data_IF_826144128154
#
_entry.id   IF_826144128154
#
_cell.length_a   1.000
_cell.length_b   1.000
_cell.length_c   1.000
_cell.angle_alpha   90.00
_cell.angle_beta   90.00
_cell.angle_gamma   90.00
#
_symmetry.space_group_name_H-M   'P 1'
#
loop_
_entity.id
_entity.type
_entity.pdbx_description
1 polymer ?
#
# COMPACT_ATOMS: atom_id res chain seq x y z
N UNK A 1 24.78 -11.16 10.98
CA UNK A 1 24.05 -11.31 9.75
C UNK A 1 23.27 -9.98 10.45
N UNK A 2 23.53 -8.88 9.18
CA UNK A 2 22.96 -7.32 10.11
C UNK A 2 21.78 -7.40 9.71
N UNK A 3 20.39 -6.95 10.10
CA UNK A 3 19.55 -6.52 9.73
C UNK A 3 19.61 -5.08 9.24
N UNK A 4 19.55 -5.02 8.01
CA UNK A 4 19.75 -3.63 7.45
C UNK A 4 18.44 -2.89 7.99
N UNK A 5 19.46 -1.32 7.98
CA UNK A 5 17.81 -0.49 9.37
C UNK A 5 17.03 0.53 7.98
N UNK A 6 16.66 0.31 7.10
CA UNK A 6 15.69 1.15 6.16
C UNK A 6 14.42 1.60 7.26
N UNK A 7 13.96 1.84 8.06
CA UNK A 7 12.83 3.15 8.28
C UNK A 7 13.20 4.35 7.92
N UNK A 8 13.19 4.48 6.59
CA UNK A 8 12.60 5.82 6.23
C UNK A 8 11.40 6.36 6.23
N UNK A 9 11.57 7.09 7.17
CA UNK A 9 9.92 7.44 7.46
C UNK A 9 9.32 8.17 8.72
N UNK A 10 9.85 7.64 9.87
CA UNK A 10 9.61 8.44 11.09
C UNK A 10 10.29 9.83 11.70
N UNK A 11 10.19 10.84 11.05
CA UNK A 11 10.53 12.21 11.27
C UNK A 11 9.49 13.30 10.16
N UNK A 12 8.67 13.52 11.03
CA UNK A 12 7.69 14.59 11.31
C UNK A 12 6.56 14.86 11.23
N UNK A 13 5.37 14.34 12.22
CA UNK A 13 4.15 15.17 12.28
C UNK A 13 3.84 14.62 13.55
N UNK A 14 4.22 14.76 14.55
CA UNK A 14 3.90 15.14 15.84
C UNK A 14 3.61 16.80 16.70
N UNK A 15 1.97 16.59 15.86
CA UNK A 15 2.33 18.03 17.15
C UNK A 15 1.84 17.54 18.19
N UNK A 16 2.73 17.93 19.01
CA UNK A 16 2.12 17.27 20.89
C UNK A 16 0.58 17.49 21.39
N UNK A 17 -0.28 18.05 20.16
CA UNK A 17 -1.85 18.23 21.35
C UNK A 17 -2.65 17.51 20.43
N UNK A 18 -1.82 16.35 19.47
CA UNK A 18 -2.80 15.09 18.60
C UNK A 18 -3.18 14.15 19.45
N UNK A 19 -2.42 13.95 20.17
CA UNK A 19 -2.16 12.80 21.14
C UNK A 19 -3.33 12.67 22.79
N UNK A 20 -3.59 14.02 23.00
CA UNK A 20 -4.28 14.40 23.81
C UNK A 20 -5.96 13.98 23.31
N UNK A 21 -6.33 14.21 21.93
CA UNK A 21 -7.51 14.19 21.56
C UNK A 21 -7.63 12.81 21.31
N UNK A 22 -7.27 11.83 21.44
CA UNK A 22 -7.44 10.09 21.69
C UNK A 22 -7.71 9.45 22.43
N UNK A 23 -6.69 10.12 23.80
CA UNK A 23 -6.99 8.82 24.89
C UNK A 23 -8.47 9.35 25.44
N UNK A 24 -9.39 8.60 25.80
CA UNK A 24 -10.61 8.03 26.09
C UNK A 24 -10.46 7.39 27.50
N UNK A 25 -10.10 8.79 28.71
CA UNK A 25 -10.34 8.30 30.30
C UNK A 25 -11.73 7.66 30.62
N UNK A 26 -11.59 6.38 30.43
CA UNK A 26 -12.49 5.08 30.37
C UNK A 26 -12.64 6.40 32.28
N UNK A 27 -13.91 6.81 32.96
CA UNK A 27 -14.46 7.21 34.33
C UNK A 27 -14.69 5.31 34.91
N UNK A 28 -13.95 5.38 36.33
CA UNK A 28 -13.65 4.06 36.86
C UNK A 28 -14.86 3.58 37.28
N UNK A 29 -16.13 4.44 37.26
CA UNK A 29 -17.06 4.57 37.87
C UNK A 29 -18.39 3.89 36.66
N UNK A 30 -18.27 3.82 35.72
CA UNK A 30 -19.05 3.74 34.09
C UNK A 30 -18.24 2.25 33.08
N UNK A 31 -18.09 1.18 33.45
CA UNK A 31 -17.09 0.39 32.64
C UNK A 31 -17.24 0.30 31.43
N UNK A 32 -16.89 -0.34 30.65
CA UNK A 32 -16.70 -0.50 28.83
C UNK A 32 -18.02 -0.75 27.91
N UNK A 33 -18.96 -0.32 28.99
CA UNK A 33 -20.64 -1.05 27.69
C UNK A 33 -20.62 0.34 27.91
N UNK A 34 -20.35 2.01 27.98
CA UNK A 34 -20.73 3.18 27.80
C UNK A 34 -21.28 3.54 26.41
N UNK A 35 -22.67 3.45 25.87
CA UNK A 35 -23.15 3.72 24.88
C UNK A 35 -22.21 5.13 23.95
N UNK A 36 -21.92 6.14 24.74
CA UNK A 36 -21.77 7.46 24.18
C UNK A 36 -19.80 6.99 24.27
N UNK A 37 -19.19 6.23 25.03
CA UNK A 37 -17.98 5.82 24.33
C UNK A 37 -17.89 5.23 22.79
N UNK A 38 -18.86 4.18 22.99
CA UNK A 38 -19.03 3.51 21.55
C UNK A 38 -19.21 4.13 20.36
N UNK A 39 -20.07 5.25 20.80
CA UNK A 39 -20.64 5.97 19.09
C UNK A 39 -19.25 6.89 19.32
N UNK A 40 -18.75 7.60 19.95
CA UNK A 40 -17.39 8.25 20.07
C UNK A 40 -16.24 7.73 19.21
N UNK A 41 -16.33 6.35 20.21
CA UNK A 41 -14.99 5.41 19.35
C UNK A 41 -15.89 5.08 17.22
N UNK A 42 -17.19 4.78 17.59
CA UNK A 42 -17.63 4.81 16.36
C UNK A 42 -17.29 5.82 15.28
N UNK A 43 -17.68 7.17 15.59
CA UNK A 43 -17.42 8.59 14.72
C UNK A 43 -16.41 8.72 14.49
N UNK A 44 -15.23 8.69 15.57
CA UNK A 44 -14.01 8.47 15.34
C UNK A 44 -13.31 7.16 13.92
N UNK A 45 -13.48 6.09 14.12
CA UNK A 45 -13.59 5.11 13.54
C UNK A 45 -14.27 5.87 11.84
N UNK A 46 -15.42 6.22 11.59
CA UNK A 46 -15.84 6.51 11.00
C UNK A 46 -15.05 7.83 9.80
N UNK A 47 -14.20 8.97 10.84
CA UNK A 47 -14.07 9.71 10.58
C UNK A 47 -12.33 9.84 10.10
N UNK A 48 -12.08 8.62 11.03
CA UNK A 48 -10.23 7.94 10.70
C UNK A 48 -10.47 6.97 9.63
N UNK A 49 -11.82 7.39 8.64
CA UNK A 49 -11.77 6.97 7.12
C UNK A 49 -10.39 8.04 6.22
N UNK A 50 -8.83 7.46 6.52
CA UNK A 50 -8.01 7.74 5.90
C UNK A 50 -8.39 9.13 4.61
N UNK A 51 -7.32 10.39 4.77
CA UNK A 51 -7.54 11.08 3.62
C UNK A 51 -8.19 10.36 2.24
N UNK A 52 -9.40 9.98 1.46
CA UNK A 52 -9.77 9.56 0.40
C UNK A 52 -9.24 10.39 -1.00
N UNK A 53 -7.04 10.22 -1.28
CA UNK A 53 -6.93 10.93 -2.02
C UNK A 53 -7.74 10.34 -3.31
N UNK A 54 -7.47 11.66 -4.29
CA UNK A 54 -8.25 11.85 -5.61
C UNK A 54 -6.86 10.89 -6.05
N UNK A 55 -7.14 10.36 -8.02
CA UNK A 55 -6.48 9.44 -8.52
C UNK A 55 -5.26 10.54 -9.08
N UNK A 56 -5.63 11.79 -9.11
CA UNK A 56 -4.42 13.18 -9.17
C UNK A 56 -3.48 13.23 -8.20
N UNK A 57 -4.25 13.10 -7.22
CA UNK A 57 -3.78 13.53 -5.54
C UNK A 57 -2.34 12.49 -5.62
N UNK A 58 -2.77 10.91 -6.01
CA UNK A 58 -2.03 10.10 -5.84
C UNK A 58 -0.69 10.08 -6.94
N UNK A 59 -1.09 10.41 -8.03
CA UNK A 59 -0.61 10.38 -8.74
C UNK A 59 1.25 11.47 -9.19
N UNK A 60 0.80 12.66 -8.16
CA UNK A 60 1.16 13.64 -7.57
C UNK A 60 2.35 12.95 -6.49
N UNK A 61 1.72 12.55 -5.74
CA UNK A 61 2.52 12.05 -4.94
C UNK A 61 3.58 10.96 -5.04
N UNK A 62 3.05 9.85 -6.14
CA UNK A 62 4.05 8.88 -6.25
C UNK A 62 4.83 9.41 -7.34
N UNK A 63 4.87 10.62 -7.97
CA UNK A 63 5.32 11.18 -8.89
C UNK A 63 6.67 11.76 -8.18
N UNK A 64 6.57 12.73 -7.03
CA UNK A 64 7.34 12.83 -6.28
C UNK A 64 8.22 11.98 -5.43
N UNK A 65 7.73 10.77 -5.01
CA UNK A 65 8.78 10.03 -4.58
C UNK A 65 9.50 9.27 -5.45
N UNK A 66 9.25 9.02 -6.55
CA UNK A 66 10.30 8.48 -7.67
C UNK A 66 11.31 9.83 -7.95
N UNK A 67 10.52 11.48 -8.03
CA UNK A 67 11.72 12.06 -7.98
C UNK A 67 13.15 12.51 -6.54
N UNK A 68 12.27 12.21 -5.61
CA UNK A 68 13.12 12.06 -4.73
C UNK A 68 14.09 10.84 -4.85
N UNK A 69 13.69 9.46 -5.11
CA UNK A 69 14.75 8.48 -5.05
C UNK A 69 15.31 8.68 -6.09
N UNK A 70 15.26 8.97 -7.27
CA UNK A 70 16.40 9.98 -8.47
C UNK A 70 17.04 10.61 -7.60
N UNK A 71 16.65 11.62 -6.92
CA UNK A 71 17.32 12.66 -6.47
C UNK A 71 18.86 11.85 -5.58
N UNK A 72 18.59 11.26 -4.73
CA UNK A 72 19.26 10.29 -3.54
C UNK A 72 20.10 9.57 -4.33
N UNK A 73 19.87 9.03 -4.98
CA UNK A 73 20.65 8.32 -6.27
C UNK A 73 21.64 8.99 -6.91
N UNK A 74 21.79 10.69 -6.92
CA UNK A 74 22.39 11.28 -7.64
C UNK A 74 22.25 11.07 -9.02
N UNK A 75 21.06 11.00 -9.59
CA UNK A 75 20.74 10.54 -11.21
C UNK A 75 20.09 12.12 -11.97
N UNK A 76 20.50 12.54 -12.85
CA UNK A 76 19.98 13.50 -13.32
C UNK A 76 18.60 12.98 -14.19
N UNK A 77 17.59 13.63 -14.86
CA UNK A 77 16.23 13.11 -15.56
C UNK A 77 17.05 12.81 -16.86
N UNK A 78 17.98 13.16 -17.50
CA UNK A 78 18.10 12.37 -18.71
C UNK A 78 18.82 11.44 -18.61
N UNK A 79 19.93 11.14 -17.37
CA UNK A 79 20.86 9.46 -17.29
C UNK A 79 19.13 8.44 -16.92
N UNK A 80 18.55 9.24 -16.00
CA UNK A 80 17.42 7.91 -15.70
C UNK A 80 16.92 7.74 -17.09
N UNK A 81 16.51 8.69 -17.29
CA UNK A 81 15.42 8.56 -18.73
C UNK A 81 16.27 7.29 -20.25
N UNK A 82 17.10 7.84 -20.01
CA UNK A 82 18.49 6.80 -21.00
C UNK A 82 17.99 5.57 -20.39
N UNK A 83 18.68 4.90 -19.14
CA UNK A 83 18.25 3.89 -18.48
C UNK A 83 17.24 3.28 -18.46
N UNK A 84 16.00 3.82 -18.59
CA UNK A 84 14.91 3.33 -18.14
C UNK A 84 14.20 3.36 -20.05
N UNK A 85 14.54 3.56 -20.89
CA UNK A 85 14.03 3.76 -22.09
C UNK A 85 13.28 4.40 -22.17
N UNK A 86 12.90 5.55 -22.16
CA UNK A 86 12.13 6.98 -22.25
C UNK A 86 12.41 8.23 -22.61
N UNK A 87 11.76 8.69 -23.10
CA UNK A 87 11.98 10.10 -23.37
C UNK A 87 12.38 11.08 -22.01
N UNK A 88 13.34 11.65 -21.81
CA UNK A 88 13.66 13.08 -19.99
C UNK A 88 11.64 13.79 -20.46
N UNK A 89 11.12 14.28 -21.47
CA UNK A 89 9.30 14.38 -21.34
C UNK A 89 8.55 13.85 -20.58
N UNK A 90 9.12 12.07 -20.98
CA UNK A 90 8.34 11.03 -20.26
C UNK A 90 8.31 11.19 -18.74
N UNK A 91 9.89 10.83 -18.39
CA UNK A 91 10.50 11.08 -16.87
C UNK A 91 9.58 12.44 -16.27
N UNK A 92 10.08 13.05 -16.96
CA UNK A 92 9.16 14.63 -16.11
C UNK A 92 7.91 14.59 -16.32
N UNK A 93 6.79 14.33 -16.85
CA UNK A 93 5.46 14.26 -16.84
C UNK A 93 5.37 13.10 -15.65
N UNK A 94 6.13 12.03 -15.87
CA UNK A 94 5.10 10.99 -14.32
C UNK A 94 6.25 11.43 -12.93
N UNK A 95 7.31 11.94 -12.74
CA UNK A 95 7.53 12.76 -11.38
C UNK A 95 6.77 14.17 -11.24
N UNK A 96 6.20 14.68 -11.92
CA UNK A 96 4.99 15.60 -11.88
C UNK A 96 3.76 14.94 -11.69
N UNK A 97 3.29 13.69 -11.86
CA UNK A 97 1.94 13.15 -11.42
C UNK A 97 1.07 13.76 -12.60
N UNK A 98 1.76 14.14 -13.67
CA UNK A 98 0.92 14.20 -15.24
C UNK A 98 0.03 13.39 -15.66
N UNK A 99 0.16 12.35 -15.41
CA UNK A 99 -0.69 10.69 -15.88
C UNK A 99 0.98 10.17 -16.70
N UNK A 100 0.68 8.62 -16.24
CA UNK A 100 2.15 8.01 -17.40
C UNK A 100 1.46 6.41 -17.35
N UNK A 101 1.57 5.83 -18.36
CA UNK A 101 1.58 4.44 -18.29
C UNK A 101 2.37 3.53 -17.68
N UNK A 102 1.32 2.16 -16.84
CA UNK A 102 1.99 1.26 -15.72
C UNK A 102 3.41 0.79 -16.62
N UNK A 103 3.72 0.98 -18.03
CA UNK A 103 4.47 0.33 -18.44
C UNK A 103 5.72 1.18 -18.32
N UNK A 104 5.24 2.62 -18.24
CA UNK A 104 6.66 3.37 -17.90
C UNK A 104 6.97 3.52 -16.54
N UNK A 105 5.85 3.67 -15.56
CA UNK A 105 6.40 3.50 -13.84
C UNK A 105 7.31 2.20 -14.03
N UNK A 106 6.86 1.08 -14.71
CA UNK A 106 7.27 -0.17 -14.16
C UNK A 106 9.00 -0.23 -15.18
N UNK A 107 9.31 0.44 -16.11
CA UNK A 107 10.41 0.99 -16.76
C UNK A 107 11.44 1.75 -15.71
N UNK A 108 10.89 2.80 -15.16
CA UNK A 108 11.26 3.79 -14.16
C UNK A 108 11.64 2.98 -13.19
N UNK A 109 10.60 2.19 -11.95
CA UNK A 109 11.46 1.13 -11.18
C UNK A 109 11.92 0.76 -11.45
N UNK A 110 12.27 -0.44 -12.29
CA UNK A 110 13.62 -1.09 -12.57
C UNK A 110 15.06 -0.36 -12.98
N UNK A 111 14.86 0.98 -13.56
CA UNK A 111 16.23 1.41 -13.59
C UNK A 111 16.37 2.09 -12.01
N UNK A 112 15.20 2.40 -10.97
CA UNK A 112 15.76 2.38 -9.63
C UNK A 112 15.98 1.40 -8.87
N UNK A 113 15.73 0.35 -9.74
CA UNK A 113 16.42 -1.16 -8.98
C UNK A 113 15.07 -0.89 -7.70
N UNK A 114 13.99 -1.08 -7.98
CA UNK A 114 12.83 -0.91 -7.32
C UNK A 114 11.57 -1.45 -7.24
N UNK A 115 11.72 -2.38 -8.54
CA UNK A 115 10.82 -3.72 -8.77
C UNK A 115 10.42 -4.07 -8.13
N UNK A 116 11.08 -4.63 -6.65
CA UNK A 116 10.08 -5.53 -5.53
C UNK A 116 9.09 -4.92 -4.85
N UNK A 117 8.90 -3.48 -5.02
CA UNK A 117 8.17 -2.70 -4.64
C UNK A 117 6.54 -2.79 -5.18
N UNK A 118 6.25 -3.56 -6.57
CA UNK A 118 5.47 -4.21 -7.23
C UNK A 118 5.00 -4.93 -6.26
N UNK A 119 5.58 -5.94 -5.51
CA UNK A 119 5.13 -7.48 -5.01
C UNK A 119 4.74 -6.77 -3.29
N UNK A 120 4.37 -5.45 -3.30
CA UNK A 120 3.52 -5.05 -2.06
C UNK A 120 2.52 -4.50 -2.38
N UNK A 121 1.93 -4.61 -3.51
CA UNK A 121 0.38 -3.71 -4.10
C UNK A 121 -0.33 -4.99 -4.41
N UNK A 122 -0.27 -6.00 -4.39
CA UNK A 122 -0.69 -7.27 -4.13
C UNK A 122 0.09 -8.63 -3.12
N UNK A 123 0.12 -8.57 -2.06
CA UNK A 123 0.44 -9.43 -0.89
C UNK A 123 -0.20 -10.03 -0.68
N UNK A 124 -0.15 -11.53 -1.42
CA UNK A 124 -0.53 -12.72 -1.24
C UNK A 124 -0.98 -13.30 0.33
N UNK A 125 -1.62 -13.06 1.13
CA UNK A 125 -1.97 -13.07 2.31
C UNK A 125 -1.63 -14.98 2.41
N UNK A 126 -0.22 -15.14 3.22
CA UNK A 126 0.32 -16.32 2.93
C UNK A 126 -0.29 -17.66 4.51
N UNK A 127 -0.71 -16.40 5.58
CA UNK A 127 -1.30 -16.90 6.58
C UNK A 127 -2.86 -16.30 6.44
N UNK A 128 -3.97 -16.90 6.71
CA UNK A 128 -5.16 -16.73 6.95
C UNK A 128 -5.17 -17.14 7.99
N UNK A 129 -6.00 -16.22 9.20
CA UNK A 129 -5.63 -17.44 10.46
C UNK A 129 -6.87 -18.02 10.72
N UNK A 130 -7.86 -18.23 9.73
CA UNK A 130 -8.88 -19.15 9.74
C UNK A 130 -8.88 -20.49 9.31
N UNK A 131 -7.53 -20.57 8.81
CA UNK A 131 -7.03 -21.86 8.19
C UNK A 131 -6.14 -22.41 9.40
N UNK A 132 -5.62 -22.11 9.97
CA UNK A 132 -5.07 -22.79 11.29
C UNK A 132 -6.51 -23.25 12.51
N UNK A 133 -7.44 -23.39 11.94
CA UNK A 133 -8.34 -24.26 12.53
C UNK A 133 -9.36 -25.20 11.70
N UNK A 134 -8.83 -25.23 10.07
CA UNK A 134 -9.85 -26.01 9.32
C UNK A 134 -9.01 -27.69 9.31
N UNK A 135 -9.43 -28.24 9.86
CA UNK A 135 -9.02 -30.03 9.47
C UNK A 135 -9.57 -30.11 7.88
N UNK A 136 -8.60 -30.23 6.93
CA UNK A 136 -8.90 -29.87 6.09
C UNK A 136 -9.56 -31.51 5.39
N UNK A 137 -11.09 -31.46 5.08
CA UNK A 137 -12.04 -32.13 4.38
C UNK A 137 -11.38 -32.34 2.97
N UNK A 138 -10.96 -33.73 3.00
CA UNK A 138 -10.75 -34.07 1.47
C UNK A 138 -11.99 -33.71 0.07
N UNK A 139 -11.41 -32.64 -0.44
CA UNK A 139 -12.20 -32.07 -1.64
C UNK A 139 -12.68 -33.47 -2.65
N UNK A 140 -13.75 -33.64 -2.76
CA UNK A 140 -14.58 -35.00 -3.49
C UNK A 140 -14.29 -34.25 -5.09
N UNK A 141 -14.17 -34.63 -6.06
CA UNK A 141 -14.09 -34.07 -6.96
C UNK A 141 -15.60 -34.59 -7.76
N UNK A 142 -16.49 -33.19 -8.13
CA UNK A 142 -17.42 -33.41 -8.86
C UNK A 142 -17.24 -33.71 -10.53
N UNK A 143 -17.23 -34.99 -10.27
CA UNK A 143 -16.69 -35.48 -12.13
C UNK A 143 -17.84 -36.14 -12.42
N UNK A 144 -18.68 -35.39 -13.17
CA UNK A 144 -19.86 -36.01 -13.97
C UNK A 144 -19.60 -37.46 -14.47
N UNK A 145 -20.27 -38.66 -14.48
CA UNK A 145 -19.90 -39.80 -15.28
C UNK A 145 -19.63 -39.56 -16.79
N UNK A 146 -18.89 -40.05 -17.19
CA UNK A 146 -19.15 -39.58 -18.97
C UNK A 146 -19.34 -40.43 -19.61
N UNK A 147 -20.58 -40.36 -20.05
CA UNK A 147 -21.36 -41.70 -20.91
C UNK A 147 -20.87 -42.30 -22.25
N UNK A 148 -20.78 -43.41 -21.88
CA UNK A 148 -20.04 -43.91 -23.06
C UNK A 148 -21.66 -44.03 -24.29
N UNK A 149 -20.94 -43.07 -25.30
CA UNK A 149 -21.79 -43.86 -26.78
C UNK A 149 -21.61 -45.59 -27.06
N UNK A 150 -22.31 -46.37 -26.96
CA UNK A 150 -22.30 -47.41 -27.73
C UNK A 150 -22.41 -47.00 -29.27
N UNK A 151 -21.84 -48.00 -30.47
CA UNK A 151 -21.81 -47.97 -31.86
C UNK A 151 -22.82 -47.56 -32.83
#
# INVERSE_FOLDING_TARGET
>A
MAIDDSFYGASNSGREGELVDHFLLLDSTRGISDAAAQQQIQAWLLGMSGRRLTSEEIEIELGDHLRTLRIHRNLDQATLSERAGISVRTLRNLEAGNGSSLRTLIQVLRALGRESWLETIAPVPTINPLMLTRQPKPRRRASKPRQRKHA
#
